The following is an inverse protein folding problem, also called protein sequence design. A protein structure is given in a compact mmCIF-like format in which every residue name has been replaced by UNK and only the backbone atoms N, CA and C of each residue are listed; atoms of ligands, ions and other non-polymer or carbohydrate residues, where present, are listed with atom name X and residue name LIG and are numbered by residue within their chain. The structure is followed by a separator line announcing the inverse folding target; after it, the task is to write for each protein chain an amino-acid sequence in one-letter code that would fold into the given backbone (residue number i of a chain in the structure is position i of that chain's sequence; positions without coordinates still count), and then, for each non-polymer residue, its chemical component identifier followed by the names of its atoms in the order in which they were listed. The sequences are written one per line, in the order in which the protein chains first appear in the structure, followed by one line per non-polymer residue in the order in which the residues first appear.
data_IF_145773763930
#
_entry.id   IF_145773763930
#
_cell.length_a   1.000
_cell.length_b   1.000
_cell.length_c   1.000
_cell.angle_alpha   90.00
_cell.angle_beta   90.00
_cell.angle_gamma   90.00
#
_symmetry.space_group_name_H-M   'P 1'
#
loop_
_entity.id
_entity.type
_entity.pdbx_description
1 polymer ?
#
# COMPACT_ATOMS: atom_id res chain seq x y z
N UNK A 1 -38.91 -69.04 -4.23
CA UNK A 1 -38.23 -68.14 -3.41
C UNK A 1 -37.04 -67.47 -4.53
N UNK A 2 -36.43 -66.59 -4.40
CA UNK A 2 -37.04 -65.23 -3.64
C UNK A 2 -36.62 -63.81 -4.89
N UNK A 3 -37.41 -62.81 -4.94
CA UNK A 3 -37.45 -62.19 -5.96
C UNK A 3 -36.33 -60.83 -4.52
N UNK A 4 -35.29 -59.93 -5.22
CA UNK A 4 -34.28 -59.41 -4.68
C UNK A 4 -34.80 -57.84 -5.58
N UNK A 5 -35.44 -56.83 -5.63
CA UNK A 5 -34.88 -55.56 -5.72
C UNK A 5 -34.32 -54.61 -4.96
N UNK A 6 -33.50 -54.71 -6.29
CA UNK A 6 -32.45 -53.49 -5.92
C UNK A 6 -32.74 -52.38 -6.02
N UNK A 7 -32.62 -51.83 -4.50
CA UNK A 7 -33.23 -49.94 -4.13
C UNK A 7 -32.21 -49.19 -5.30
N UNK A 8 -32.42 -48.15 -6.22
CA UNK A 8 -31.43 -47.07 -6.66
C UNK A 8 -31.90 -46.06 -6.01
N UNK A 9 -31.00 -45.73 -5.00
CA UNK A 9 -31.40 -44.31 -4.06
C UNK A 9 -30.50 -43.49 -4.97
N UNK A 10 -31.37 -42.29 -5.47
CA UNK A 10 -31.32 -40.87 -6.17
C UNK A 10 -30.62 -40.11 -4.75
N UNK A 11 -29.12 -39.68 -5.25
CA UNK A 11 -28.32 -38.95 -4.61
C UNK A 11 -28.83 -37.50 -5.39
N UNK A 12 -29.79 -36.68 -4.58
CA UNK A 12 -29.94 -35.55 -4.86
C UNK A 12 -28.56 -34.36 -4.17
N UNK A 13 -27.72 -33.87 -5.54
CA UNK A 13 -26.73 -33.23 -4.85
C UNK A 13 -27.83 -31.93 -4.86
N UNK A 14 -27.60 -31.56 -3.65
CA UNK A 14 -27.79 -30.27 -2.95
C UNK A 14 -26.73 -29.06 -3.28
N UNK A 15 -26.88 -28.65 -4.40
CA UNK A 15 -25.55 -27.08 -4.44
C UNK A 15 -25.86 -26.19 -3.09
N UNK A 16 -25.24 -26.27 -2.66
CA UNK A 16 -25.41 -25.19 -1.26
C UNK A 16 -24.84 -23.78 -1.90
N UNK A 17 -25.29 -22.99 -3.13
CA UNK A 17 -24.99 -21.62 -3.06
C UNK A 17 -24.15 -20.75 -1.85
N UNK A 18 -23.47 -20.63 -1.41
CA UNK A 18 -22.87 -19.42 -0.67
C UNK A 18 -22.74 -18.55 -1.26
N UNK A 19 -23.58 -17.90 -0.21
CA UNK A 19 -23.83 -15.92 -0.94
C UNK A 19 -22.36 -15.34 -0.55
N UNK A 20 -21.94 -14.69 -1.47
CA UNK A 20 -20.43 -13.98 -1.39
C UNK A 20 -21.05 -12.35 -0.73
N UNK A 21 -20.74 -12.33 0.99
CA UNK A 21 -21.17 -11.05 1.35
C UNK A 21 -19.66 -10.55 1.63
N UNK A 22 -19.38 -10.29 0.72
CA UNK A 22 -17.87 -9.74 0.73
C UNK A 22 -18.23 -8.05 0.96
N UNK A 23 -18.91 -7.37 1.27
CA UNK A 23 -18.86 -5.93 0.73
C UNK A 23 -19.26 -5.01 2.27
N UNK A 24 -19.43 -5.45 2.91
CA UNK A 24 -20.17 -4.32 4.06
C UNK A 24 -19.13 -4.20 5.51
N UNK A 25 -17.71 -4.69 5.17
CA UNK A 25 -16.70 -4.30 6.03
C UNK A 25 -15.66 -3.19 5.70
N UNK A 26 -15.84 -2.97 4.37
CA UNK A 26 -14.86 -1.78 4.07
C UNK A 26 -15.03 -0.29 4.21
N UNK A 27 -16.38 -0.38 3.75
CA UNK A 27 -17.01 0.83 3.19
C UNK A 27 -17.07 1.95 5.21
N UNK A 28 -17.29 0.85 6.20
CA UNK A 28 -17.04 1.53 7.45
C UNK A 28 -15.73 1.50 7.93
N UNK A 29 -14.42 1.50 7.22
CA UNK A 29 -13.32 1.85 7.91
C UNK A 29 -12.75 3.31 7.55
N UNK A 30 -13.70 3.88 6.53
CA UNK A 30 -13.40 5.53 6.44
C UNK A 30 -14.42 6.37 7.37
N UNK A 31 -15.30 5.61 8.25
CA UNK A 31 -16.25 6.62 8.95
C UNK A 31 -15.34 6.91 10.24
N UNK A 32 -14.32 5.92 10.87
CA UNK A 32 -13.56 6.28 12.09
C UNK A 32 -12.50 7.81 11.53
N UNK A 33 -12.33 8.01 10.17
CA UNK A 33 -12.19 9.21 9.68
C UNK A 33 -12.67 10.73 9.73
N UNK A 34 -12.08 11.53 9.67
CA UNK A 34 -12.84 13.10 9.45
C UNK A 34 -13.58 13.03 8.55
N UNK A 35 -14.90 12.95 8.16
CA UNK A 35 -15.50 13.29 7.09
C UNK A 35 -14.92 14.97 6.19
N UNK A 36 -14.92 14.84 5.03
CA UNK A 36 -14.68 16.10 4.49
C UNK A 36 -15.78 16.28 3.45
N UNK A 37 -14.95 17.21 2.32
CA UNK A 37 -15.68 17.46 1.03
C UNK A 37 -16.30 16.76 -0.02
N UNK A 38 -17.41 16.56 -0.69
CA UNK A 38 -17.94 15.76 -1.45
C UNK A 38 -17.99 16.35 -3.10
N UNK A 39 -18.04 15.52 -3.69
CA UNK A 39 -18.24 16.32 -5.42
C UNK A 39 -17.78 15.44 -6.49
N UNK A 40 -18.16 15.85 -7.39
CA UNK A 40 -18.07 14.98 -8.80
C UNK A 40 -16.80 15.03 -8.86
N UNK A 41 -16.28 13.71 -9.46
CA UNK A 41 -14.90 14.19 -10.10
C UNK A 41 -15.20 13.93 -11.71
N UNK A 42 -14.52 15.33 -12.03
CA UNK A 42 -14.69 15.82 -13.20
C UNK A 42 -12.88 15.53 -14.23
N UNK A 43 -12.39 15.38 -13.43
CA UNK A 43 -10.80 14.81 -14.23
C UNK A 43 -9.86 13.87 -13.38
N UNK A 44 -9.53 13.14 -13.96
CA UNK A 44 -8.05 12.17 -13.18
C UNK A 44 -7.35 12.47 -14.06
N UNK A 45 -5.93 12.69 -13.26
CA UNK A 45 -4.86 13.22 -13.95
C UNK A 45 -3.65 12.25 -13.73
N UNK A 46 -3.59 11.38 -12.47
CA UNK A 46 -2.78 10.09 -12.75
C UNK A 46 -3.57 9.18 -11.77
N UNK A 47 -2.96 7.99 -11.49
CA UNK A 47 -3.41 6.93 -10.86
C UNK A 47 -3.92 6.96 -9.02
N UNK A 48 -3.20 8.24 -9.02
CA UNK A 48 -3.64 8.76 -7.49
C UNK A 48 -4.08 10.63 -7.21
N UNK A 49 -4.52 11.05 -8.47
CA UNK A 49 -4.94 12.02 -8.51
C UNK A 49 -5.85 12.53 -9.10
N UNK A 50 -7.09 13.02 -8.77
CA UNK A 50 -8.36 13.80 -8.81
C UNK A 50 -8.70 14.65 -9.10
N UNK A 51 -9.57 15.49 -9.51
CA UNK A 51 -10.00 16.99 -9.88
C UNK A 51 -11.94 16.62 -9.31
N UNK A 52 -12.31 17.36 -8.70
CA UNK A 52 -13.59 17.92 -8.29
C UNK A 52 -13.78 18.72 -9.01
N UNK A 53 -15.38 18.91 -9.61
CA UNK A 53 -16.15 19.92 -10.18
C UNK A 53 -16.23 21.41 -9.19
N UNK A 54 -15.62 21.26 -7.82
CA UNK A 54 -15.44 22.61 -7.47
C UNK A 54 -14.05 23.03 -7.59
N UNK A 55 -13.17 22.82 -8.51
CA UNK A 55 -11.86 22.60 -8.56
C UNK A 55 -10.77 21.89 -8.08
N UNK A 56 -11.63 21.42 -6.50
CA UNK A 56 -10.48 20.79 -6.06
C UNK A 56 -9.68 19.69 -6.27
N UNK A 57 -8.34 19.63 -6.34
CA UNK A 57 -7.65 18.69 -6.60
C UNK A 57 -7.33 17.73 -5.04
N UNK A 58 -7.40 16.11 -5.37
CA UNK A 58 -7.71 15.33 -4.04
C UNK A 58 -6.36 14.59 -4.94
N UNK A 59 -5.20 14.01 -3.56
CA UNK A 59 -4.29 13.60 -3.48
C UNK A 59 -4.79 12.05 -2.98
N UNK A 60 -5.35 10.99 -3.52
CA UNK A 60 -5.07 9.45 -2.37
C UNK A 60 -4.14 9.62 -1.89
N UNK A 61 -4.41 9.70 -0.69
CA UNK A 61 -3.07 9.88 0.06
C UNK A 61 -2.99 8.04 0.57
N UNK A 62 -1.42 7.96 0.93
CA UNK A 62 -1.21 6.43 0.88
C UNK A 62 -0.80 5.89 -0.26
N UNK A 63 -1.03 6.16 -1.45
CA UNK A 63 -0.69 5.55 -2.82
C UNK A 63 1.03 6.43 -3.34
N UNK A 64 1.80 5.56 -3.62
CA UNK A 64 2.34 5.52 -4.89
C UNK A 64 1.86 5.36 -6.34
N UNK A 65 1.33 5.84 -7.21
CA UNK A 65 1.16 5.29 -8.55
C UNK A 65 2.20 6.00 -9.45
N UNK A 66 2.58 5.09 -10.63
CA UNK A 66 3.42 5.64 -11.07
C UNK A 66 3.01 7.20 -11.98
N UNK A 67 4.14 8.07 -12.05
CA UNK A 67 4.40 9.47 -12.44
C UNK A 67 4.10 9.02 -14.20
N UNK A 68 4.43 9.81 -14.82
CA UNK A 68 4.22 10.49 -16.30
C UNK A 68 5.33 10.06 -17.10
N UNK A 69 5.44 8.73 -17.91
CA UNK A 69 6.59 8.14 -18.34
C UNK A 69 6.73 6.95 -17.56
N UNK A 70 6.21 6.61 -16.41
CA UNK A 70 6.48 5.70 -16.27
C UNK A 70 5.95 4.15 -16.17
N UNK A 71 6.69 3.15 -16.50
CA UNK A 71 5.70 1.89 -17.11
C UNK A 71 4.60 2.20 -16.12
N UNK A 72 3.54 1.49 -16.77
CA UNK A 72 2.16 1.61 -15.71
C UNK A 72 1.01 2.74 -15.72
N UNK A 73 1.36 3.57 -15.98
CA UNK A 73 1.48 5.15 -15.85
C UNK A 73 -0.66 5.15 -15.99
N UNK A 74 -0.69 4.98 -17.92
CA UNK A 74 -1.82 5.07 -18.34
C UNK A 74 -2.88 4.38 -17.94
N UNK A 75 -2.03 2.77 -17.64
CA UNK A 75 -2.82 1.47 -17.12
C UNK A 75 -3.72 2.04 -15.70
N UNK A 76 -3.08 2.66 -14.54
CA UNK A 76 -2.87 3.10 -13.39
C UNK A 76 -3.99 4.31 -13.24
N UNK A 77 -3.69 4.86 -14.30
CA UNK A 77 -4.86 6.18 -14.39
C UNK A 77 -6.00 5.81 -15.02
N UNK A 78 -6.05 5.00 -15.86
CA UNK A 78 -7.50 4.45 -16.65
C UNK A 78 -7.89 3.38 -16.02
N UNK A 79 -7.56 2.94 -14.52
CA UNK A 79 -7.75 2.57 -13.61
C UNK A 79 -8.58 2.92 -12.54
N UNK A 80 -8.36 3.94 -12.12
CA UNK A 80 -8.71 5.05 -11.28
C UNK A 80 -9.69 5.89 -12.13
N UNK A 81 -9.66 6.14 -13.51
CA UNK A 81 -10.62 6.74 -14.14
C UNK A 81 -11.87 5.95 -14.12
N UNK A 82 -11.50 4.72 -14.32
CA UNK A 82 -12.80 2.93 -14.78
C UNK A 82 -14.08 3.44 -13.16
N UNK A 83 -12.78 4.22 -11.92
CA UNK A 83 -13.94 3.85 -10.90
C UNK A 83 -14.24 5.26 -10.68
N UNK A 84 -13.75 6.42 -10.79
CA UNK A 84 -13.98 7.38 -9.68
C UNK A 84 -14.73 8.66 -11.21
N UNK A 85 -14.29 8.52 -12.62
CA UNK A 85 -14.84 9.53 -13.43
C UNK A 85 -16.29 10.22 -13.50
N UNK A 86 -16.66 11.03 -13.28
CA UNK A 86 -17.99 11.54 -13.48
C UNK A 86 -18.77 10.95 -12.24
N UNK A 87 -18.28 9.71 -11.18
CA UNK A 87 -18.98 9.52 -10.40
C UNK A 87 -18.93 10.70 -9.30
N UNK A 88 -20.14 10.72 -7.79
CA UNK A 88 -19.81 11.41 -6.91
C UNK A 88 -18.89 10.67 -5.97
N UNK A 89 -18.22 11.71 -5.20
CA UNK A 89 -16.91 10.98 -3.60
C UNK A 89 -17.43 11.43 -2.82
N UNK A 90 -17.02 11.04 -1.82
CA UNK A 90 -16.83 12.02 -0.49
C UNK A 90 -15.40 11.83 0.01
N UNK A 91 -14.93 12.79 0.89
CA UNK A 91 -13.09 12.91 1.05
C UNK A 91 -13.24 12.28 2.63
N UNK A 92 -12.49 11.78 2.77
CA UNK A 92 -12.11 11.25 4.85
C UNK A 92 -10.44 11.62 5.20
N UNK A 93 -10.43 12.30 6.41
CA UNK A 93 -8.97 12.63 6.33
C UNK A 93 -8.67 12.07 7.80
N UNK A 94 -7.74 11.54 7.38
CA UNK A 94 -7.20 10.59 8.90
C UNK A 94 -5.42 11.31 9.33
N UNK A 95 -5.08 12.28 9.18
CA UNK A 95 -4.06 12.84 8.81
C UNK A 95 -4.13 14.27 8.51
N UNK A 96 -2.98 14.92 8.11
CA UNK A 96 -2.71 16.46 7.27
C UNK A 96 -3.65 16.17 6.25
N UNK A 97 -4.63 17.40 6.07
CA UNK A 97 -5.73 17.34 5.19
C UNK A 97 -4.87 17.93 3.83
N UNK A 98 -4.35 18.88 3.62
CA UNK A 98 -3.20 19.50 2.88
C UNK A 98 -2.03 19.65 2.49
N UNK A 99 -1.47 19.36 1.53
CA UNK A 99 -0.06 19.61 1.13
C UNK A 99 0.26 20.94 1.33
N UNK A 100 1.35 21.55 0.61
CA UNK A 100 1.79 23.15 1.28
C UNK A 100 1.20 23.30 -0.46
N UNK A 101 0.75 22.55 -1.35
CA UNK A 101 0.10 23.22 -2.80
C UNK A 101 -1.38 23.30 -2.58
N UNK A 102 -2.18 23.08 -1.34
CA UNK A 102 -3.13 23.07 -1.19
C UNK A 102 -4.28 22.40 -1.86
N UNK A 103 -3.12 20.53 -2.37
CA UNK A 103 -3.98 19.71 -3.12
C UNK A 103 -4.85 19.16 -1.85
N UNK A 104 -5.85 18.26 -1.36
CA UNK A 104 -6.62 17.65 -0.42
C UNK A 104 -5.76 16.28 -0.37
N UNK A 105 -5.28 15.92 0.66
CA UNK A 105 -4.67 14.66 0.86
C UNK A 105 -5.59 13.85 1.97
N UNK A 106 -6.46 12.82 1.22
CA UNK A 106 -8.27 12.14 1.45
C UNK A 106 -7.67 10.70 1.04
N UNK A 107 -8.08 10.15 2.06
CA UNK A 107 -9.33 8.99 1.74
C UNK A 107 -10.25 8.84 0.96
N UNK A 108 -10.85 8.25 -0.41
CA UNK A 108 -12.29 8.44 -0.89
C UNK A 108 -12.83 7.64 -1.23
N UNK A 109 -14.31 7.96 -1.00
CA UNK A 109 -15.36 6.55 -0.99
C UNK A 109 -16.24 7.63 -2.11
N UNK A 110 -16.41 6.35 -3.00
CA UNK A 110 -17.55 6.44 -4.27
C UNK A 110 -19.05 6.59 -3.55
N UNK A 111 -19.69 7.79 -3.84
CA UNK A 111 -21.18 7.75 -3.01
C UNK A 111 -22.44 6.17 -3.48
N UNK A 112 -22.16 6.20 -4.87
CA UNK A 112 -22.95 5.14 -5.53
C UNK A 112 -22.87 3.84 -4.33
N UNK A 113 -21.74 3.09 -4.15
CA UNK A 113 -21.91 1.70 -4.08
C UNK A 113 -20.56 1.63 -2.63
N UNK A 114 -20.36 3.03 -1.59
CA UNK A 114 -19.68 2.94 -0.86
C UNK A 114 -17.94 2.22 -1.02
N UNK A 115 -17.74 2.46 -2.11
CA UNK A 115 -16.11 1.88 -2.52
C UNK A 115 -15.37 2.87 -2.26
N UNK A 116 -13.99 2.10 -1.60
CA UNK A 116 -12.78 2.51 -1.17
C UNK A 116 -11.97 2.55 -2.15
N UNK A 117 -12.17 3.61 -3.12
CA UNK A 117 -11.21 3.88 -4.35
C UNK A 117 -9.44 3.50 -3.91
N UNK A 118 -9.03 3.94 -2.89
CA UNK A 118 -7.14 3.19 -2.07
C UNK A 118 -7.30 1.19 -1.94
N UNK A 119 -8.11 1.20 -1.84
CA UNK A 119 -8.73 -0.38 -1.76
C UNK A 119 -8.68 -1.11 -3.03
N UNK A 120 -9.08 -0.76 -3.76
CA UNK A 120 -9.83 -1.35 -5.25
C UNK A 120 -8.53 -1.04 -5.99
N UNK A 121 -7.64 -0.01 -5.69
CA UNK A 121 -6.45 0.13 -6.65
C UNK A 121 -5.50 -0.91 -6.24
N UNK A 122 -5.08 -0.92 -5.06
CA UNK A 122 -4.39 -1.24 -4.02
C UNK A 122 -4.31 -2.75 -4.51
N UNK A 123 -5.85 -3.29 -4.49
CA UNK A 123 -6.53 -4.79 -5.11
C UNK A 123 -6.41 -5.17 -6.37
N UNK A 124 -6.08 -4.47 -7.06
CA UNK A 124 -6.25 -4.57 -8.43
C UNK A 124 -4.35 -4.35 -9.28
N UNK A 125 -3.47 -4.27 -7.97
CA UNK A 125 -2.31 -3.87 -8.00
C UNK A 125 -1.70 -2.87 -9.08
N UNK A 126 -2.79 -1.46 -8.94
CA UNK A 126 -2.48 -0.69 -9.85
C UNK A 126 -1.68 0.72 -8.91
N UNK A 127 -1.41 0.28 -7.44
CA UNK A 127 -0.81 1.25 -7.05
C UNK A 127 0.12 0.58 -6.17
N UNK A 128 1.08 1.36 -5.28
CA UNK A 128 1.72 0.69 -4.16
C UNK A 128 1.97 1.62 -3.26
N UNK A 129 1.69 1.14 -2.02
CA UNK A 129 1.85 1.98 -0.70
C UNK A 129 2.53 2.40 0.04
N UNK A 130 2.48 4.41 -0.03
CA UNK A 130 3.75 5.02 0.58
C UNK A 130 3.18 6.07 1.04
N UNK A 131 3.72 5.82 2.74
CA UNK A 131 2.60 6.44 3.79
C UNK A 131 3.45 7.65 4.29
N UNK A 132 3.42 8.61 5.10
CA UNK A 132 3.67 9.66 5.42
C UNK A 132 3.55 9.37 6.76
N UNK A 133 4.55 10.20 7.68
CA UNK A 133 4.39 10.05 9.07
C UNK A 133 3.26 10.68 9.54
N UNK A 134 3.11 11.86 8.91
CA UNK A 134 1.45 12.68 8.76
C UNK A 134 0.14 12.13 8.64
N UNK A 135 0.40 11.28 8.19
CA UNK A 135 -0.65 10.57 7.06
C UNK A 135 -0.16 8.97 7.31
N UNK A 136 -1.14 7.97 8.30
CA UNK A 136 -0.95 7.06 8.02
C UNK A 136 -2.10 6.35 8.61
N UNK A 137 -2.89 7.15 8.56
CA UNK A 137 -4.44 6.35 8.44
C UNK A 137 -5.15 5.11 7.53
N UNK A 138 -5.24 3.72 8.01
CA UNK A 138 -5.46 3.01 7.10
C UNK A 138 -4.66 2.31 6.42
N UNK A 139 -3.23 2.52 6.65
CA UNK A 139 -1.99 1.88 6.39
C UNK A 139 -1.77 0.20 6.49
N UNK A 140 -1.97 -0.08 7.73
CA UNK A 140 -2.53 -1.77 7.66
C UNK A 140 -3.43 -2.75 6.59
N UNK A 141 -4.53 -1.81 6.51
CA UNK A 141 -5.54 -2.18 5.19
C UNK A 141 -4.61 -2.21 3.87
N UNK A 142 -4.19 -1.65 3.91
CA UNK A 142 -3.33 -0.96 2.30
C UNK A 142 -2.48 -2.09 2.12
N UNK A 143 -1.59 -2.18 3.17
CA UNK A 143 -0.37 -3.30 3.04
C UNK A 143 -0.59 -4.42 2.90
N UNK A 144 -2.45 -4.64 3.50
CA UNK A 144 -2.75 -5.97 3.13
C UNK A 144 -3.20 -6.16 1.96
N UNK A 145 -3.98 -5.12 1.34
CA UNK A 145 -4.12 -5.17 -0.06
C UNK A 145 -3.40 -5.06 -1.03
N UNK A 146 -2.15 -4.71 -1.13
CA UNK A 146 -0.88 -4.51 -1.37
C UNK A 146 0.04 -5.95 -1.61
N UNK A 147 -0.10 -7.06 -0.23
CA UNK A 147 0.50 -8.20 0.05
C UNK A 147 -0.65 -8.45 -0.99
N UNK A 148 -1.80 -8.70 -1.04
CA UNK A 148 -2.17 -9.67 -1.74
C UNK A 148 -1.90 -9.63 -3.32
N UNK A 149 -2.17 -8.35 -3.72
CA UNK A 149 -1.95 -7.77 -5.41
C UNK A 149 -0.62 -7.98 -5.57
N UNK A 150 0.16 -8.25 -4.74
CA UNK A 150 1.96 -8.70 -4.94
C UNK A 150 2.10 -9.84 -5.01
N UNK A 151 1.45 -11.07 -4.38
CA UNK A 151 1.64 -12.07 -4.32
C UNK A 151 1.03 -12.89 -5.89
N UNK A 152 -0.42 -12.51 -6.34
CA UNK A 152 -0.75 -12.45 -7.21
C UNK A 152 0.01 -11.62 -8.05
N UNK A 153 0.94 -11.47 -8.57
CA UNK A 153 1.65 -10.80 -9.54
C UNK A 153 0.60 -9.56 -10.59
N UNK A 154 -0.16 -9.03 -9.76
CA UNK A 154 -1.32 -8.21 -10.12
C UNK A 154 -0.77 -6.61 -10.92
N UNK A 155 -1.18 -6.55 -12.04
CA UNK A 155 -0.81 -4.68 -12.33
C UNK A 155 0.43 -4.33 -12.26
N UNK A 156 0.63 -3.27 -11.24
CA UNK A 156 2.65 -2.76 -11.77
C UNK A 156 3.35 -4.13 -10.98
N UNK A 157 2.29 -5.19 -10.45
CA UNK A 157 3.44 -6.37 -9.84
C UNK A 157 4.32 -7.53 -11.04
N UNK A 158 3.24 -7.50 -12.03
CA UNK A 158 3.67 -7.99 -12.92
C UNK A 158 5.25 -7.56 -13.94
N UNK A 159 5.48 -6.19 -13.59
CA UNK A 159 6.45 -5.42 -14.26
C UNK A 159 7.68 -5.37 -13.63
N UNK A 160 8.79 -5.65 -14.29
CA UNK A 160 10.11 -5.62 -13.65
C UNK A 160 10.32 -4.55 -12.92
N UNK A 161 10.32 -3.36 -13.47
CA UNK A 161 10.21 -1.94 -12.63
C UNK A 161 9.71 -1.82 -11.29
N UNK A 162 8.32 -2.64 -10.65
CA UNK A 162 7.99 -2.60 -9.76
C UNK A 162 8.12 -3.80 -8.66
N UNK A 163 9.25 -4.64 -9.23
CA UNK A 163 9.34 -6.21 -7.94
C UNK A 163 10.34 -5.35 -6.62
N UNK A 164 9.97 -5.84 -5.87
CA UNK A 164 10.95 -5.67 -4.64
C UNK A 164 12.06 -5.81 -4.94
N UNK A 165 13.22 -5.44 -4.80
CA UNK A 165 14.45 -4.88 -4.67
C UNK A 165 15.09 -5.93 -3.94
N UNK A 166 16.41 -6.49 -3.97
CA UNK A 166 17.30 -6.83 -2.43
C UNK A 166 18.38 -5.82 -2.51
N UNK A 167 18.73 -6.30 -1.55
CA UNK A 167 19.70 -5.05 -1.09
C UNK A 167 21.19 -4.76 -1.97
N UNK A 168 21.73 -5.83 -2.97
CA UNK A 168 22.50 -5.72 -3.91
C UNK A 168 22.06 -5.34 -5.09
N UNK A 169 20.70 -4.92 -5.16
CA UNK A 169 19.99 -4.53 -6.43
C UNK A 169 19.92 -2.92 -6.75
N UNK A 170 19.83 -2.57 -5.27
CA UNK A 170 19.63 -1.05 -5.13
C UNK A 170 20.58 0.04 -5.21
N UNK A 171 21.85 -0.54 -5.80
CA UNK A 171 23.24 0.59 -5.91
C UNK A 171 23.08 0.57 -7.37
N UNK A 172 22.42 -0.12 -8.45
CA UNK A 172 22.13 -0.02 -10.32
C UNK A 172 20.17 0.47 -10.04
N UNK A 173 19.53 0.68 -8.88
CA UNK A 173 18.33 0.55 -9.19
C UNK A 173 18.33 2.29 -8.87
N UNK A 174 17.06 3.15 -9.81
CA UNK A 174 15.86 3.70 -9.92
C UNK A 174 16.06 4.63 -8.60
N UNK A 175 16.39 6.34 -8.47
CA UNK A 175 16.08 6.96 -7.80
C UNK A 175 14.31 7.21 -7.66
N UNK A 176 13.94 7.24 -6.00
CA UNK A 176 12.80 7.52 -5.74
C UNK A 176 12.17 6.21 -4.86
N UNK A 177 11.00 6.07 -5.33
CA UNK A 177 10.18 5.17 -3.92
C UNK A 177 10.20 3.62 -4.48
N UNK A 178 11.11 3.09 -3.66
CA UNK A 178 11.29 1.76 -3.87
C UNK A 178 10.79 0.81 -2.57
N UNK A 179 10.93 -0.60 -2.84
CA UNK A 179 9.98 -1.69 -1.80
C UNK A 179 11.39 -2.73 -1.50
N UNK A 180 12.02 -2.44 -0.86
CA UNK A 180 13.52 -3.61 -0.59
C UNK A 180 13.46 -4.58 0.31
N UNK A 181 13.44 -5.83 0.21
CA UNK A 181 13.35 -7.10 1.40
C UNK A 181 14.63 -7.74 1.49
N UNK A 182 15.34 -7.83 2.64
CA UNK A 182 16.45 -8.12 3.19
C UNK A 182 16.46 -8.93 4.68
N UNK A 183 17.61 -9.77 4.96
CA UNK A 183 18.10 -9.66 6.25
C UNK A 183 18.90 -8.53 6.79
N UNK A 184 18.64 -8.24 7.64
CA UNK A 184 19.25 -7.11 8.87
C UNK A 184 20.59 -7.69 9.26
N UNK A 185 22.10 -7.66 8.21
CA UNK A 185 22.94 -8.18 9.18
C UNK A 185 23.40 -7.69 10.29
N UNK A 186 23.57 -6.26 10.59
CA UNK A 186 24.09 -5.40 11.46
C UNK A 186 22.95 -4.13 11.82
N UNK A 187 23.35 -4.36 13.42
CA UNK A 187 22.43 -2.57 13.30
C UNK A 187 23.47 -1.87 14.29
N UNK A 188 23.89 -0.78 13.73
CA UNK A 188 24.68 0.53 14.12
C UNK A 188 24.21 1.71 14.82
N UNK A 189 24.39 2.26 15.70
CA UNK A 189 24.56 3.26 16.82
C UNK A 189 25.21 4.10 16.20
N UNK A 190 24.64 5.70 16.16
CA UNK A 190 25.52 6.97 15.56
C UNK A 190 25.08 7.83 15.85
N UNK A 191 25.83 9.37 15.78
CA UNK A 191 25.37 10.56 15.87
C UNK A 191 24.15 10.70 14.97
N UNK A 192 24.20 10.26 13.81
CA UNK A 192 22.61 10.40 12.72
C UNK A 192 21.51 9.39 12.99
N UNK A 193 21.73 8.43 14.09
CA UNK A 193 21.04 7.36 14.14
C UNK A 193 20.59 6.41 14.23
N UNK A 194 20.15 5.49 14.27
CA UNK A 194 20.59 3.97 14.52
C UNK A 194 19.84 3.73 12.37
N UNK A 195 21.28 2.34 12.35
CA UNK A 195 21.44 2.27 10.86
C UNK A 195 21.20 0.44 11.19
N UNK A 196 20.10 0.39 9.83
CA UNK A 196 19.98 -1.51 9.72
C UNK A 196 20.83 -1.55 8.11
N UNK A 197 22.11 -2.60 8.98
CA UNK A 197 22.46 -2.69 7.43
C UNK A 197 22.97 -4.03 6.57
N UNK A 198 22.47 -4.11 5.63
CA UNK A 198 21.85 -5.08 4.76
C UNK A 198 23.10 -5.45 3.45
N UNK A 199 24.35 -5.12 4.08
CA UNK A 199 25.31 -5.14 3.39
C UNK A 199 26.77 -5.22 3.95
N UNK A 200 27.35 -5.96 3.95
CA UNK A 200 29.06 -6.38 4.01
C UNK A 200 29.82 -4.70 3.95
N UNK A 201 29.37 -4.50 2.70
CA UNK A 201 29.70 -3.16 2.23
C UNK A 201 29.53 -1.95 2.74
N UNK A 202 30.61 -1.36 3.14
CA UNK A 202 29.75 0.09 4.07
C UNK A 202 29.40 0.85 2.96
N UNK A 203 29.17 0.69 1.57
CA UNK A 203 28.87 1.60 0.42
C UNK A 203 27.22 1.01 0.03
N UNK A 204 26.84 -0.11 0.84
CA UNK A 204 25.83 -0.97 0.01
C UNK A 204 24.40 -0.52 0.80
N UNK A 205 23.49 -1.09 0.25
CA UNK A 205 22.05 -0.18 0.81
C UNK A 205 22.24 -0.96 2.76
N UNK A 206 21.76 0.37 3.27
CA UNK A 206 21.31 0.71 4.19
C UNK A 206 20.00 1.41 4.59
N UNK A 207 19.24 1.18 5.74
CA UNK A 207 18.01 2.09 6.55
C UNK A 207 18.98 2.81 7.17
N UNK A 208 18.56 4.67 7.69
CA UNK A 208 18.48 5.20 8.69
C UNK A 208 17.40 5.48 9.73
N UNK A 209 17.15 5.56 10.56
CA UNK A 209 16.70 5.87 11.72
C UNK A 209 16.71 6.84 12.51
N UNK A 210 16.33 8.08 12.35
CA UNK A 210 16.75 9.09 13.07
C UNK A 210 16.57 8.99 14.35
N UNK A 211 17.56 9.58 15.40
CA UNK A 211 16.57 9.61 16.75
C UNK A 211 15.81 10.13 17.29
N UNK A 212 15.30 10.98 16.51
CA UNK A 212 13.80 11.79 16.76
C UNK A 212 12.71 10.91 16.37
N UNK A 213 12.88 9.71 15.75
CA UNK A 213 12.00 9.33 14.75
C UNK A 213 11.53 7.79 15.57
N UNK A 214 12.99 7.32 16.06
CA UNK A 214 12.75 6.23 17.18
C UNK A 214 12.07 5.69 18.07
N UNK A 215 11.68 7.25 18.85
CA UNK A 215 10.25 6.63 19.37
C UNK A 215 8.86 6.26 19.20
N UNK A 216 8.92 6.90 18.04
CA UNK A 216 7.46 6.61 16.88
C UNK A 216 7.24 5.14 16.73
N UNK A 217 8.88 5.09 16.29
CA UNK A 217 9.29 3.32 15.93
C UNK A 217 8.53 2.26 16.82
N UNK A 218 9.30 2.76 18.06
CA UNK A 218 9.57 1.89 19.01
C UNK A 218 7.86 1.50 19.80
N UNK A 219 6.79 2.63 19.79
CA UNK A 219 5.80 2.89 20.18
C UNK A 219 5.03 1.57 18.78
N UNK A 220 4.97 2.37 17.91
CA UNK A 220 4.90 1.26 16.78
C UNK A 220 5.06 -0.40 16.69
N UNK A 221 5.75 -0.80 17.47
CA UNK A 221 6.31 -2.17 17.44
C UNK A 221 7.62 -2.66 17.15
N UNK A 222 8.16 -1.52 16.41
CA UNK A 222 9.53 -1.34 16.00
C UNK A 222 10.60 -1.36 16.79
N UNK A 223 11.25 -2.30 16.86
CA UNK A 223 12.72 -2.15 17.74
C UNK A 223 13.57 -2.63 17.32
N UNK A 224 14.69 -1.45 16.68
CA UNK A 224 15.59 -1.67 15.64
C UNK A 224 16.59 -2.90 16.01
N UNK A 225 17.07 -2.77 17.09
CA UNK A 225 18.02 -3.84 18.11
C UNK A 225 17.15 -4.99 17.71
N UNK A 226 15.72 -5.52 17.81
CA UNK A 226 15.18 -6.81 17.40
C UNK A 226 15.54 -7.47 16.45
N UNK A 227 15.67 -6.45 15.05
CA UNK A 227 16.04 -6.90 13.91
C UNK A 227 17.43 -7.30 13.55
N UNK A 228 18.07 -7.04 14.22
CA UNK A 228 19.25 -7.72 13.89
C UNK A 228 19.07 -9.17 14.09
N UNK A 229 19.50 -9.67 12.41
CA UNK A 229 19.37 -11.10 11.74
C UNK A 229 18.11 -11.45 11.39
N UNK A 230 17.17 -10.48 11.36
CA UNK A 230 15.64 -11.05 10.84
C UNK A 230 15.41 -10.60 9.41
N UNK A 231 14.86 -11.37 8.89
CA UNK A 231 13.89 -10.60 7.34
C UNK A 231 13.00 -9.64 7.55
N UNK A 232 13.52 -8.54 7.16
CA UNK A 232 12.31 -7.41 7.10
C UNK A 232 12.44 -7.02 5.51
N UNK A 233 11.46 -6.57 5.55
CA UNK A 233 10.47 -5.48 4.13
C UNK A 233 10.64 -4.18 4.56
N UNK A 234 11.32 -3.21 3.48
CA UNK A 234 11.24 -2.02 4.14
C UNK A 234 11.31 -1.18 3.22
N UNK A 235 10.11 0.14 3.06
CA UNK A 235 9.52 0.64 1.67
C UNK A 235 9.93 2.26 1.96
N UNK A 236 10.20 2.91 1.29
CA UNK A 236 10.54 4.52 1.40
C UNK A 236 11.35 4.70 0.00
N UNK A 237 11.73 6.25 0.36
CA UNK A 237 12.85 6.55 -1.09
C UNK A 237 14.53 6.59 -0.67
N UNK A 238 14.77 5.91 -1.71
CA UNK A 238 16.12 5.81 -1.64
C UNK A 238 17.01 6.95 -2.02
N UNK A 239 17.81 7.58 -0.98
CA UNK A 239 18.54 8.67 -1.08
C UNK A 239 19.93 8.55 -1.98
N UNK A 240 20.48 9.64 -1.73
CA UNK A 240 22.04 9.56 -2.08
C UNK A 240 22.84 9.01 -1.33
N UNK A 241 23.85 8.06 -2.21
CA UNK A 241 24.62 6.56 -1.51
C UNK A 241 23.59 5.17 -0.93
N UNK A 242 22.38 5.68 -1.37
CA UNK A 242 21.92 4.23 -1.50
C UNK A 242 20.89 3.45 -0.09
N UNK A 243 20.79 4.52 0.69
CA UNK A 243 20.84 4.85 1.98
C UNK A 243 19.13 5.32 1.65
N UNK A 244 18.07 4.73 2.70
CA UNK A 244 16.56 4.85 3.15
C UNK A 244 16.43 5.20 4.03
N UNK A 245 15.73 6.45 4.48
CA UNK A 245 15.02 6.94 5.85
C UNK A 245 13.69 6.34 6.41
N UNK A 246 13.62 6.05 7.32
CA UNK A 246 12.26 5.52 7.84
C UNK A 246 12.38 6.79 9.05
N UNK A 247 10.67 6.50 9.03
CA UNK A 247 10.52 8.06 10.36
C UNK A 247 9.21 7.04 10.96
N UNK A 248 8.53 6.35 10.25
CA UNK A 248 7.34 5.47 10.99
C UNK A 248 7.28 4.11 10.65
N UNK A 249 6.47 3.40 11.94
CA UNK A 249 6.43 1.97 11.61
C UNK A 249 6.19 1.47 10.47
N UNK A 250 4.81 2.14 9.58
CA UNK A 250 4.63 1.37 8.27
C UNK A 250 5.38 1.47 7.56
N UNK A 251 6.99 1.68 7.26
CA UNK A 251 7.40 1.96 6.38
C UNK A 251 8.59 0.19 6.58
N UNK A 252 8.11 -0.69 7.83
CA UNK A 252 8.80 -1.94 7.65
C UNK A 252 8.01 -2.57 8.05
N UNK A 253 7.95 -3.70 7.51
CA UNK A 253 7.42 -5.32 7.33
C UNK A 253 8.24 -5.84 7.89
N UNK A 254 8.17 -6.48 9.26
CA UNK A 254 8.61 -7.86 10.00
C UNK A 254 8.22 -8.83 8.78
N UNK A 255 8.93 -10.25 7.91
CA UNK A 255 8.41 -11.12 7.82
C UNK A 255 9.01 -12.28 8.94
N UNK A 256 7.58 -13.41 8.24
CA UNK A 256 8.55 -14.61 8.66
C UNK A 256 8.67 -15.21 8.02
N UNK A 257 10.10 -16.19 8.57
CA UNK A 257 10.55 -16.97 8.01
C UNK A 257 9.59 -18.56 7.57
N UNK A 258 9.95 -18.58 6.37
CA UNK A 258 8.65 -19.99 6.03
C UNK A 258 9.51 -21.29 6.79
#
# INVERSE_FOLDING_TARGET
MARRRDLVVSLAALALSAPLLTGCGEGRRLDRLAAGERGRVVEVRSGDVLVLDNGLVVRLVGLAAPRLGDPGFDQARAALAGLAQGQMVALYYGGAKRDPYGRALAQVRRLKDQAWLQGELLRAGWARVWTFADNRALASAMLADEARARAKGAGLWAMPDYKVLLPNEVGAAQHGFQIVEGRVLAVTEGKSGTFLDFSPDPAGFAVVIAPKDLPVLRAGGISPQAMASRLIRVRGVIGWGGVMSVDHPEQVEQLREP
#
